data_IF_914385468448
#
_entry.id   IF_914385468448
#
_cell.length_a   1.000
_cell.length_b   1.000
_cell.length_c   1.000
_cell.angle_alpha   90.00
_cell.angle_beta   90.00
_cell.angle_gamma   90.00
#
_symmetry.space_group_name_H-M   'P 1'
#
loop_
_entity.id
_entity.type
_entity.pdbx_description
1 polymer ?
#
# COMPACT_ATOMS: atom_id res chain seq x y z
N UNK A 1 -5.08 -5.01 6.16
CA UNK A 1 -5.79 -4.23 6.67
C UNK A 1 -7.60 -5.18 6.20
N UNK A 2 -8.77 -5.02 7.46
CA UNK A 2 -9.31 -5.15 6.84
C UNK A 2 -10.61 -4.29 6.37
N UNK A 3 -11.41 -4.44 5.95
CA UNK A 3 -12.95 -3.48 5.67
C UNK A 3 -13.89 -4.42 5.85
N UNK A 4 -14.71 -4.07 6.71
CA UNK A 4 -16.22 -4.65 7.24
C UNK A 4 -17.36 -3.95 6.43
N UNK A 5 -17.60 -4.27 5.60
CA UNK A 5 -19.08 -3.92 5.24
C UNK A 5 -20.37 -4.07 5.62
N UNK A 6 -21.44 -3.22 6.26
CA UNK A 6 -22.71 -3.60 6.85
C UNK A 6 -23.98 -3.02 5.69
N UNK A 7 -24.64 -3.69 5.11
CA UNK A 7 -25.80 -3.56 4.52
C UNK A 7 -27.08 -3.94 5.12
N UNK A 8 -27.53 -2.18 4.94
CA UNK A 8 -29.01 -2.29 5.62
C UNK A 8 -30.50 -2.71 4.89
N UNK A 9 -29.98 -3.00 3.53
CA UNK A 9 -30.79 -3.08 2.75
C UNK A 9 -31.72 -4.02 2.50
N UNK A 10 -32.52 -4.57 3.65
CA UNK A 10 -33.58 -5.17 3.89
C UNK A 10 -34.65 -4.72 3.39
N UNK A 11 -35.61 -5.15 2.03
CA UNK A 11 -36.71 -3.88 1.36
C UNK A 11 -37.84 -3.80 2.21
N UNK A 12 -38.57 -2.68 2.28
CA UNK A 12 -39.88 -2.80 2.15
C UNK A 12 -40.16 -1.35 1.31
N UNK A 13 -41.19 -1.48 0.21
CA UNK A 13 -41.74 -0.25 -0.73
C UNK A 13 -42.75 0.01 0.40
N UNK A 14 -42.33 1.14 1.36
CA UNK A 14 -43.88 1.61 2.36
C UNK A 14 -43.45 2.77 1.79
N UNK A 15 -44.60 3.93 1.25
CA UNK A 15 -44.66 5.20 1.21
C UNK A 15 -44.78 5.57 2.39
N UNK A 16 -43.96 7.30 1.86
CA UNK A 16 -44.35 8.27 3.13
C UNK A 16 -43.11 9.61 3.33
N UNK A 17 -43.57 10.54 2.59
CA UNK A 17 -43.16 11.99 3.04
C UNK A 17 -41.40 12.01 2.14
N UNK A 18 -41.61 13.41 1.39
CA UNK A 18 -39.95 13.59 0.47
C UNK A 18 -39.39 14.81 1.53
N UNK A 19 -38.51 13.93 1.98
CA UNK A 19 -37.05 14.15 2.36
C UNK A 19 -36.09 13.95 1.75
N UNK A 20 -35.76 14.23 1.05
CA UNK A 20 -34.39 14.12 0.35
C UNK A 20 -33.62 12.59 0.67
N UNK A 21 -33.42 12.16 0.50
CA UNK A 21 -32.68 10.30 0.77
C UNK A 21 -31.42 10.66 0.84
N UNK A 22 -30.87 11.01 1.83
CA UNK A 22 -29.55 11.04 1.81
C UNK A 22 -28.92 10.05 2.03
N UNK A 23 -27.89 9.25 1.55
CA UNK A 23 -27.33 8.03 1.66
C UNK A 23 -25.86 8.26 2.97
N UNK A 24 -25.97 7.86 4.01
CA UNK A 24 -25.10 7.99 5.23
C UNK A 24 -24.51 6.99 4.86
N UNK A 25 -22.85 7.52 5.46
CA UNK A 25 -21.69 6.36 5.16
C UNK A 25 -20.94 6.79 6.83
N UNK A 26 -20.65 5.75 7.60
CA UNK A 26 -19.85 6.03 8.65
C UNK A 26 -19.00 4.94 8.36
N UNK A 27 -17.76 5.74 8.86
CA UNK A 27 -16.41 5.33 8.80
C UNK A 27 -15.98 5.11 10.39
N UNK A 28 -15.50 3.95 10.58
CA UNK A 28 -14.62 3.34 12.07
C UNK A 28 -13.59 3.08 11.62
N UNK A 29 -12.36 3.52 11.82
CA UNK A 29 -11.16 3.26 11.68
C UNK A 29 -10.82 2.94 12.87
N UNK A 30 -9.24 1.90 12.91
CA UNK A 30 -8.63 1.36 14.32
C UNK A 30 -9.31 0.72 15.07
N UNK A 31 -10.60 -0.36 14.42
CA UNK A 31 -11.64 -1.20 15.53
C UNK A 31 -10.50 -1.91 15.96
N UNK A 32 -9.56 -2.40 15.97
CA UNK A 32 -8.89 -2.76 16.52
C UNK A 32 -8.76 -2.32 18.30
N UNK A 33 -8.52 -1.14 18.27
CA UNK A 33 -8.11 -0.53 19.69
C UNK A 33 -9.24 -0.60 20.75
N UNK A 34 -10.11 -0.75 19.98
CA UNK A 34 -11.74 -1.36 21.18
C UNK A 34 -11.50 -2.65 21.68
N UNK A 35 -11.14 -3.17 20.80
CA UNK A 35 -11.15 -5.12 21.32
C UNK A 35 -9.79 -4.87 22.65
N UNK A 36 -8.16 -4.15 22.08
CA UNK A 36 -7.13 -3.56 23.09
C UNK A 36 -8.03 -3.50 24.52
N UNK A 37 -8.97 -1.80 24.59
CA UNK A 37 -9.37 -1.45 25.50
C UNK A 37 -10.59 -2.68 25.92
N UNK A 38 -11.22 -3.43 25.53
CA UNK A 38 -12.38 -4.27 26.50
C UNK A 38 -11.38 -5.50 26.75
N UNK A 39 -10.01 -5.95 26.26
CA UNK A 39 -9.21 -6.93 26.85
C UNK A 39 -8.72 -6.56 28.11
N UNK A 40 -7.99 -5.50 28.18
CA UNK A 40 -6.95 -4.48 29.02
C UNK A 40 -7.95 -4.28 30.51
N UNK A 41 -9.51 -4.15 30.19
CA UNK A 41 -10.47 -4.06 30.97
C UNK A 41 -10.63 -5.33 31.97
N UNK A 42 -11.00 -6.44 30.99
CA UNK A 42 -11.15 -7.55 32.04
C UNK A 42 -10.55 -8.10 32.75
N UNK A 43 -9.23 -8.01 32.17
CA UNK A 43 -7.41 -8.49 33.12
C UNK A 43 -7.57 -7.28 34.79
N UNK A 44 -8.02 -5.67 34.49
CA UNK A 44 -7.71 -4.92 35.82
C UNK A 44 -8.92 -5.30 36.92
N UNK A 45 -9.87 -6.17 36.68
CA UNK A 45 -10.86 -7.22 37.63
C UNK A 45 -12.08 -5.87 37.98
N UNK A 46 -12.39 -4.70 37.58
CA UNK A 46 -13.29 -4.06 37.19
C UNK A 46 -14.13 -3.97 35.95
N UNK A 47 -15.31 -3.77 36.13
CA UNK A 47 -15.95 -3.35 34.55
C UNK A 47 -15.81 -2.01 34.36
N UNK A 48 -14.12 -2.12 33.98
CA UNK A 48 -14.05 -0.59 33.22
C UNK A 48 -14.83 -0.27 32.37
N UNK A 49 -14.98 1.31 32.48
CA UNK A 49 -15.53 2.31 30.97
C UNK A 49 -14.56 1.57 29.81
N UNK A 50 -13.81 1.67 29.19
CA UNK A 50 -13.91 0.41 28.22
C UNK A 50 -15.09 -0.72 27.22
N UNK A 51 -14.91 -1.21 28.05
CA UNK A 51 -16.26 -2.61 28.02
C UNK A 51 -17.62 -1.55 28.25
N UNK A 52 -17.93 -0.69 28.88
CA UNK A 52 -19.06 -0.47 28.65
C UNK A 52 -19.08 0.51 27.40
N UNK A 53 -17.98 1.35 26.65
CA UNK A 53 -17.79 2.21 25.97
C UNK A 53 -18.15 0.91 24.63
N UNK A 54 -17.44 -0.08 24.73
CA UNK A 54 -17.36 -0.73 23.36
C UNK A 54 -18.66 -1.37 23.28
N UNK A 55 -19.57 -1.97 24.58
CA UNK A 55 -21.05 -2.27 24.08
C UNK A 55 -22.35 -1.65 24.05
N UNK A 56 -21.62 0.18 24.31
CA UNK A 56 -22.79 1.36 23.94
C UNK A 56 -22.47 1.64 22.38
N UNK A 57 -21.04 1.28 21.68
CA UNK A 57 -20.60 1.49 20.20
C UNK A 57 -21.09 0.23 19.39
N UNK A 58 -21.14 -1.27 19.80
CA UNK A 58 -21.88 -2.36 19.10
C UNK A 58 -23.60 -2.26 19.09
N UNK A 59 -24.01 -2.02 20.42
CA UNK A 59 -25.28 -1.10 20.47
C UNK A 59 -26.00 -0.35 19.15
N UNK A 60 -24.94 0.79 18.97
CA UNK A 60 -25.46 1.60 18.27
C UNK A 60 -25.50 1.09 16.91
N UNK A 61 -24.07 0.50 16.69
CA UNK A 61 -24.02 -0.50 15.31
C UNK A 61 -24.99 -0.88 14.97
N UNK A 62 -26.11 -2.00 16.42
CA UNK A 62 -27.35 -2.99 15.86
C UNK A 62 -28.25 -1.31 15.26
N UNK A 63 -28.81 -0.66 15.69
CA UNK A 63 -29.18 0.66 15.78
C UNK A 63 -29.20 0.62 14.14
N UNK A 64 -28.08 1.19 13.93
CA UNK A 64 -27.80 1.85 12.39
C UNK A 64 -28.02 0.66 11.39
N UNK A 65 -27.74 -0.68 11.78
CA UNK A 65 -28.55 -1.41 10.52
C UNK A 65 -29.88 -1.41 10.37
N UNK A 66 -30.98 -0.77 11.23
CA UNK A 66 -32.48 -0.89 10.73
C UNK A 66 -33.00 -0.10 9.63
N UNK A 67 -31.61 0.79 9.46
CA UNK A 67 -31.95 2.17 8.76
C UNK A 67 -31.24 2.00 7.16
N UNK A 68 -32.45 1.85 6.00
CA UNK A 68 -31.90 1.16 4.88
C UNK A 68 -30.92 2.24 3.87
N UNK A 69 -30.86 2.89 4.44
CA UNK A 69 -29.84 4.27 3.55
C UNK A 69 -28.81 4.47 4.32
N UNK A 70 -27.96 3.52 5.26
CA UNK A 70 -27.17 3.46 6.33
C UNK A 70 -25.99 2.71 6.01
N UNK A 71 -24.60 2.72 5.53
CA UNK A 71 -23.59 1.91 5.45
C UNK A 71 -22.62 2.35 6.25
N UNK A 72 -22.29 0.95 7.07
CA UNK A 72 -21.20 1.26 8.17
C UNK A 72 -19.75 0.35 7.10
N UNK A 73 -18.98 1.17 7.43
CA UNK A 73 -17.16 0.64 6.58
C UNK A 73 -17.00 0.54 8.37
N UNK A 74 -15.74 -0.11 8.46
CA UNK A 74 -14.90 -0.46 9.64
C UNK A 74 -13.40 -0.59 8.78
N UNK A 75 -12.68 -0.09 9.36
CA UNK A 75 -11.01 -0.56 9.61
C UNK A 75 -10.11 -0.90 10.37
N UNK A 76 -9.56 -2.10 10.31
CA UNK A 76 -8.62 -2.89 11.06
C UNK A 76 -7.25 -2.86 10.34
N UNK A 77 -5.88 -2.57 11.26
CA UNK A 77 -4.58 -2.77 10.93
C UNK A 77 -4.49 -4.51 11.24
N UNK A 78 -4.96 -5.10 12.58
CA UNK A 78 -4.87 -6.36 12.81
C UNK A 78 -5.64 -6.91 12.88
N UNK A 79 -6.08 -8.09 12.02
CA UNK A 79 -6.96 -8.87 12.28
C UNK A 79 -7.31 -10.00 13.14
N UNK A 80 -6.02 -10.34 13.55
CA UNK A 80 -6.43 -11.13 14.78
C UNK A 80 -7.18 -10.86 16.17
N UNK A 81 -6.55 -8.78 16.48
CA UNK A 81 -7.05 -8.44 17.00
C UNK A 81 -8.86 -8.18 17.16
N UNK A 82 -9.51 -7.86 16.16
CA UNK A 82 -11.04 -7.51 16.20
C UNK A 82 -11.43 -8.97 16.83
N UNK A 83 -12.52 -7.87 17.79
CA UNK A 83 -13.61 -8.27 18.35
C UNK A 83 -14.60 -9.53 17.58
N UNK A 84 -14.73 -10.93 18.33
CA UNK A 84 -15.72 -11.33 17.50
C UNK A 84 -17.27 -11.03 17.43
N UNK A 85 -17.42 -10.24 18.66
CA UNK A 85 -18.66 -9.52 18.76
C UNK A 85 -18.61 -8.66 17.22
N UNK A 86 -17.76 -8.01 16.49
CA UNK A 86 -17.82 -7.08 15.80
C UNK A 86 -17.82 -7.62 14.16
N UNK A 87 -16.62 -8.89 14.53
CA UNK A 87 -16.71 -10.03 12.96
C UNK A 87 -17.73 -10.23 12.79
N UNK A 88 -19.19 -10.77 13.91
CA UNK A 88 -20.51 -11.46 13.48
C UNK A 88 -21.69 -10.66 12.98
N UNK A 89 -21.10 -9.14 13.60
CA UNK A 89 -22.03 -7.97 12.35
C UNK A 89 -21.82 -7.48 11.59
N UNK A 90 -20.53 -7.92 10.55
CA UNK A 90 -19.73 -7.59 9.87
C UNK A 90 -20.47 -8.37 8.40
N UNK A 91 -20.96 -8.05 7.64
CA UNK A 91 -21.39 -8.68 6.15
C UNK A 91 -20.87 -8.99 5.49
N UNK A 92 -19.79 -8.21 4.96
CA UNK A 92 -18.70 -8.33 4.27
C UNK A 92 -17.71 -8.52 4.98
N UNK A 93 -16.17 -8.84 5.31
CA UNK A 93 -14.85 -9.04 5.28
C UNK A 93 -13.96 -9.15 4.11
N UNK A 94 -13.16 -7.82 3.88
CA UNK A 94 -12.35 -8.23 3.34
C UNK A 94 -10.89 -7.34 3.70
N UNK A 95 -10.11 -8.65 3.15
CA UNK A 95 -8.62 -8.52 3.07
C UNK A 95 -8.03 -7.94 2.60
N UNK A 96 -7.44 -6.43 3.12
CA UNK A 96 -6.45 -5.73 1.90
C UNK A 96 -5.05 -6.01 2.18
N UNK A 97 -4.21 -6.68 1.45
CA UNK A 97 -2.87 -6.97 1.81
C UNK A 97 -2.05 -5.67 0.94
N UNK A 98 -0.95 -5.63 0.39
CA UNK A 98 0.08 -5.44 -0.42
C UNK A 98 -0.47 -4.75 -1.70
N UNK A 99 -0.29 -3.66 -2.26
CA UNK A 99 -0.44 -3.59 -3.85
C UNK A 99 -0.06 -4.57 -4.28
N UNK A 100 -0.26 -4.99 -5.55
CA UNK A 100 0.37 -6.13 -6.48
C UNK A 100 0.86 -5.20 -7.18
N UNK A 101 1.96 -5.75 -8.08
CA UNK A 101 2.77 -5.04 -8.65
C UNK A 101 2.24 -4.55 -9.82
N UNK A 102 1.14 -4.38 -10.38
CA UNK A 102 0.54 -3.99 -11.57
C UNK A 102 -0.66 -2.31 -11.09
N UNK A 103 -0.59 -3.03 -9.61
CA UNK A 103 -0.81 -1.48 -8.68
C UNK A 103 0.01 -0.81 -8.46
N UNK A 104 1.16 -1.02 -7.80
CA UNK A 104 2.24 -0.46 -7.61
C UNK A 104 2.98 0.30 -8.67
N UNK A 105 2.78 -0.16 -10.16
CA UNK A 105 2.81 0.80 -10.92
C UNK A 105 1.85 1.58 -11.41
N UNK A 106 1.06 1.37 -11.19
CA UNK A 106 -0.11 2.30 -11.06
C UNK A 106 -0.09 3.48 -10.45
N UNK A 107 0.45 3.54 -9.01
CA UNK A 107 0.36 4.13 -7.61
C UNK A 107 1.72 5.30 -8.76
N UNK A 108 2.55 4.36 -8.85
CA UNK A 108 4.05 5.50 -9.05
C UNK A 108 4.14 6.20 -10.49
N UNK A 109 3.63 5.64 -11.17
CA UNK A 109 3.18 6.06 -12.72
C UNK A 109 2.12 7.69 -12.72
N UNK A 110 1.31 7.54 -11.72
CA UNK A 110 0.34 8.42 -11.46
C UNK A 110 0.83 9.32 -10.60
N UNK A 111 1.96 8.98 -9.44
CA UNK A 111 2.88 10.36 -9.11
C UNK A 111 3.96 11.01 -10.03
N UNK A 112 4.03 10.37 -10.44
CA UNK A 112 5.34 10.95 -11.72
C UNK A 112 4.97 11.62 -13.27
N UNK A 113 3.48 11.24 -13.51
CA UNK A 113 2.47 12.04 -14.41
C UNK A 113 1.64 13.36 -13.95
N UNK A 114 1.70 13.24 -12.51
CA UNK A 114 1.43 14.65 -11.81
C UNK A 114 2.71 15.58 -11.72
N UNK A 115 3.81 14.88 -10.95
CA UNK A 115 5.13 15.54 -11.42
C UNK A 115 5.71 16.34 -12.44
N UNK A 116 5.47 15.47 -13.41
CA UNK A 116 5.53 16.04 -15.03
C UNK A 116 4.27 17.18 -15.02
N UNK A 117 3.17 16.86 -14.89
CA UNK A 117 1.53 18.20 -14.88
C UNK A 117 2.14 19.32 -14.08
N UNK A 118 3.09 19.67 -12.85
CA UNK A 118 3.06 20.18 -12.17
C UNK A 118 5.09 20.77 -12.33
N UNK A 119 5.56 20.34 -13.44
CA UNK A 119 6.49 20.86 -13.97
C UNK A 119 7.83 20.48 -13.52
N UNK A 120 7.93 19.23 -12.03
CA UNK A 120 8.85 18.91 -11.40
C UNK A 120 9.72 18.30 -12.48
N UNK A 121 9.23 17.22 -13.07
CA UNK A 121 9.51 16.74 -14.46
C UNK A 121 9.41 17.07 -15.47
N UNK A 122 10.58 17.82 -16.13
CA UNK A 122 10.25 18.50 -17.12
C UNK A 122 11.73 17.95 -18.45
N UNK A 123 10.96 17.25 -19.38
CA UNK A 123 11.76 16.48 -20.56
C UNK A 123 11.23 16.99 -21.71
N UNK A 124 11.91 17.60 -22.55
CA UNK A 124 12.18 17.90 -23.96
C UNK A 124 12.02 16.39 -24.84
N UNK A 125 10.53 16.52 -24.94
CA UNK A 125 10.09 15.46 -25.55
C UNK A 125 9.73 13.84 -25.75
N UNK A 126 9.46 13.38 -23.75
CA UNK A 126 9.26 12.60 -23.37
C UNK A 126 7.67 12.39 -22.85
N UNK A 127 6.96 11.90 -23.17
CA UNK A 127 5.57 11.85 -23.24
C UNK A 127 4.86 11.25 -21.63
N UNK A 128 3.15 11.43 -21.11
CA UNK A 128 3.20 11.10 -20.08
C UNK A 128 3.42 9.66 -20.17
N UNK A 129 3.90 9.17 -18.94
CA UNK A 129 3.98 7.08 -19.04
C UNK A 129 2.36 6.64 -19.07
N UNK A 130 2.22 5.85 -20.02
CA UNK A 130 1.18 4.88 -20.84
C UNK A 130 0.86 4.09 -19.37
N UNK A 131 -0.67 3.38 -19.95
CA UNK A 131 -1.07 2.30 -18.79
C UNK A 131 0.14 0.87 -19.11
N UNK A 132 -0.13 0.38 -17.22
CA UNK A 132 0.68 -0.98 -17.93
C UNK A 132 -0.60 -1.70 -18.97
N UNK A 133 0.02 -1.91 -20.10
CA UNK A 133 -0.26 -3.27 -20.73
C UNK A 133 0.45 -4.47 -20.68
N UNK A 134 -0.16 -5.00 -19.02
CA UNK A 134 0.83 -5.91 -18.24
C UNK A 134 0.88 -7.39 -19.15
N UNK A 135 0.09 -7.50 -20.28
CA UNK A 135 0.20 -8.95 -20.77
C UNK A 135 1.20 -8.52 -21.83
N UNK A 136 1.49 -7.67 -22.89
CA UNK A 136 2.54 -7.79 -23.84
C UNK A 136 4.00 -7.07 -22.99
N UNK A 137 4.18 -6.74 -21.91
CA UNK A 137 5.59 -6.68 -21.64
C UNK A 137 6.50 -7.37 -21.37
N UNK A 138 6.18 -8.68 -20.06
CA UNK A 138 6.66 -9.62 -19.70
C UNK A 138 7.24 -10.74 -21.18
N UNK A 139 6.75 -10.45 -22.54
CA UNK A 139 6.67 -11.51 -23.50
C UNK A 139 8.03 -10.33 -24.65
N UNK A 140 7.94 -8.87 -24.35
CA UNK A 140 8.55 -8.38 -24.73
C UNK A 140 10.15 -8.55 -24.03
N UNK A 141 10.26 -8.60 -22.68
CA UNK A 141 11.43 -9.04 -21.82
C UNK A 141 11.78 -10.01 -22.05
N UNK A 142 11.30 -11.17 -22.47
CA UNK A 142 11.64 -12.48 -22.75
C UNK A 142 12.76 -12.41 -23.93
N UNK A 143 12.22 -11.53 -25.23
CA UNK A 143 12.53 -11.59 -26.21
C UNK A 143 13.66 -11.02 -26.17
N UNK A 144 14.08 -9.41 -25.43
CA UNK A 144 15.31 -9.04 -25.49
C UNK A 144 16.56 -9.59 -24.00
N UNK A 145 15.93 -10.38 -22.96
CA UNK A 145 16.93 -10.51 -21.82
C UNK A 145 17.49 -11.96 -22.90
N UNK A 146 17.70 -12.18 -23.92
CA UNK A 146 18.22 -13.62 -24.68
C UNK A 146 19.28 -12.52 -25.39
N UNK A 147 19.19 -11.71 -25.25
CA UNK A 147 20.22 -11.02 -26.35
C UNK A 147 21.32 -10.13 -25.33
N UNK A 148 21.19 -10.33 -24.08
CA UNK A 148 22.12 -9.63 -23.24
C UNK A 148 22.52 -10.24 -22.28
N UNK A 149 22.64 -11.22 -22.29
CA UNK A 149 23.38 -12.43 -21.69
C UNK A 149 24.32 -13.53 -22.22
N UNK A 150 25.79 -13.29 -22.00
CA UNK A 150 26.77 -13.99 -22.47
C UNK A 150 27.46 -12.71 -23.75
N UNK A 151 28.19 -11.94 -23.50
CA UNK A 151 28.92 -11.23 -24.81
C UNK A 151 29.90 -9.98 -24.36
N UNK A 152 31.12 -10.47 -24.19
CA UNK A 152 31.98 -9.94 -23.35
C UNK A 152 32.87 -9.07 -24.94
N UNK A 153 32.80 -7.84 -24.97
CA UNK A 153 33.74 -7.35 -26.18
C UNK A 153 34.91 -7.94 -26.36
N UNK A 154 35.34 -6.92 -27.45
CA UNK A 154 35.76 -6.21 -28.35
C UNK A 154 35.23 -6.02 -29.99
N UNK A 155 35.91 -4.64 -30.20
CA UNK A 155 36.50 -4.66 -31.42
C UNK A 155 35.59 -4.07 -32.63
N UNK A 156 35.99 -2.63 -33.37
CA UNK A 156 35.98 -2.67 -34.67
C UNK A 156 34.83 -2.91 -35.85
N UNK A 157 34.75 -1.58 -36.71
CA UNK A 157 34.12 -1.65 -37.92
C UNK A 157 32.64 -2.40 -38.51
N UNK A 158 31.78 -1.33 -39.41
CA UNK A 158 31.36 -1.95 -40.69
C UNK A 158 29.65 -1.86 -40.14
N UNK A 159 28.72 -1.38 -40.38
CA UNK A 159 27.63 -1.18 -41.10
C UNK A 159 26.61 -2.51 -40.84
N UNK A 160 25.38 -2.42 -40.38
CA UNK A 160 24.13 -2.97 -40.76
C UNK A 160 22.96 -2.79 -40.34
N UNK A 161 22.19 -1.70 -41.61
CA UNK A 161 21.29 -1.11 -40.64
C UNK A 161 19.95 -1.88 -40.19
N UNK A 162 19.87 -1.86 -38.80
CA UNK A 162 18.16 -2.27 -38.68
C UNK A 162 17.81 -1.02 -37.79
N UNK A 163 17.07 -0.45 -37.93
CA UNK A 163 16.49 0.55 -37.34
C UNK A 163 15.07 0.21 -36.83
N UNK A 164 15.65 -0.87 -35.55
CA UNK A 164 14.87 -1.03 -34.37
C UNK A 164 15.11 -0.09 -33.42
N UNK A 165 14.83 1.33 -33.62
CA UNK A 165 14.75 1.96 -32.60
C UNK A 165 13.52 2.08 -32.00
N UNK A 166 13.63 1.61 -30.76
CA UNK A 166 12.70 1.46 -29.38
C UNK A 166 12.42 2.30 -29.01
N UNK A 167 11.07 2.65 -29.04
CA UNK A 167 10.54 3.79 -28.87
C UNK A 167 10.85 4.25 -27.01
N UNK A 168 11.70 5.32 -26.83
CA UNK A 168 12.38 6.20 -25.56
C UNK A 168 11.18 5.94 -24.45
N UNK A 169 9.78 6.04 -24.94
CA UNK A 169 9.33 6.21 -24.51
C UNK A 169 8.71 4.51 -23.43
N UNK A 170 8.90 3.62 -23.63
CA UNK A 170 9.00 2.44 -23.58
C UNK A 170 9.91 2.02 -22.75
N UNK A 171 11.41 2.00 -22.67
CA UNK A 171 12.40 2.45 -21.75
C UNK A 171 12.20 3.02 -20.51
N UNK A 172 11.15 3.39 -20.29
CA UNK A 172 11.56 4.51 -18.77
C UNK A 172 9.78 3.26 -18.01
N UNK A 173 8.80 2.90 -18.97
CA UNK A 173 8.08 2.65 -18.90
C UNK A 173 8.66 1.48 -18.11
N UNK A 174 9.90 0.64 -18.93
CA UNK A 174 10.58 -0.83 -18.46
C UNK A 174 11.52 -0.40 -17.34
N UNK A 175 11.66 0.22 -17.09
CA UNK A 175 12.52 1.21 -15.65
C UNK A 175 11.91 1.23 -14.52
N UNK A 176 10.83 1.59 -14.71
CA UNK A 176 9.69 2.03 -13.27
C UNK A 176 9.16 0.67 -13.09
N UNK A 177 8.66 -0.08 -14.21
CA UNK A 177 7.66 -1.50 -14.10
C UNK A 177 9.24 -2.54 -13.07
N UNK A 178 10.80 -2.44 -13.52
CA UNK A 178 11.46 -2.89 -12.69
C UNK A 178 11.43 -2.36 -11.12
N UNK A 179 11.67 -0.86 -11.13
CA UNK A 179 11.17 -0.82 -10.09
C UNK A 179 10.07 -0.95 -8.61
N UNK A 180 9.00 -1.25 -10.01
CA UNK A 180 7.63 -1.68 -8.91
C UNK A 180 8.29 -3.46 -8.68
N UNK A 181 8.93 -4.41 -9.07
CA UNK A 181 9.48 -5.63 -9.15
C UNK A 181 10.05 -5.34 -7.68
N UNK A 182 11.01 -4.02 -7.32
CA UNK A 182 11.98 -4.50 -5.87
C UNK A 182 11.07 -3.80 -4.72
N UNK A 183 9.52 -2.89 -5.03
CA UNK A 183 9.27 -2.72 -3.94
C UNK A 183 7.72 -3.54 -3.78
N UNK A 184 8.19 -5.14 -3.44
CA UNK A 184 7.35 -5.59 -3.65
C UNK A 184 6.20 -5.86 -1.74
N UNK A 185 7.26 -5.58 -0.74
CA UNK A 185 6.15 -5.19 0.60
C UNK A 185 5.80 -4.17 0.97
N UNK A 186 5.89 -3.15 0.34
CA UNK A 186 6.01 -1.69 0.44
C UNK A 186 4.07 -1.57 0.32
N UNK A 187 3.76 -0.61 1.40
CA UNK A 187 2.41 -0.08 1.92
C UNK A 187 2.03 0.96 0.58
N UNK A 188 0.82 0.99 0.40
CA UNK A 188 0.23 2.06 -0.72
C UNK A 188 0.53 3.61 -0.27
N UNK A 189 0.74 3.51 1.37
CA UNK A 189 1.13 5.03 1.72
C UNK A 189 2.60 5.61 1.54
N UNK A 190 3.60 4.42 1.39
CA UNK A 190 5.19 4.78 1.39
C UNK A 190 5.26 4.85 -0.10
N UNK A 191 4.77 4.13 -1.17
CA UNK A 191 4.76 4.15 -2.56
C UNK A 191 4.14 5.42 -2.84
N UNK A 192 3.29 6.25 -2.73
CA UNK A 192 2.67 7.33 -2.51
C UNK A 192 3.65 8.53 -2.51
N UNK A 193 4.38 7.95 -1.13
CA UNK A 193 5.38 9.30 -0.58
C UNK A 193 6.70 9.21 -1.29
N UNK A 194 7.17 7.81 -1.97
CA UNK A 194 7.98 7.77 -2.49
C UNK A 194 8.52 8.47 -3.49
N UNK A 195 8.21 9.05 -4.72
CA UNK A 195 8.45 10.31 -5.55
C UNK A 195 8.90 11.49 -4.83
N UNK A 196 8.07 11.60 -3.67
CA UNK A 196 8.46 13.23 -3.09
C UNK A 196 9.49 13.15 -1.88
N UNK A 197 9.82 11.72 -1.10
CA UNK A 197 10.72 11.63 -0.74
C UNK A 197 12.36 11.49 -1.79
N UNK A 198 12.41 10.77 -3.02
CA UNK A 198 13.11 10.88 -3.66
C UNK A 198 13.60 12.36 -4.31
N UNK A 199 12.62 13.26 -4.70
CA UNK A 199 12.84 14.23 -5.45
C UNK A 199 13.85 15.36 -4.10
N UNK A 200 13.33 14.94 -2.92
CA UNK A 200 13.74 15.61 -2.08
C UNK A 200 15.14 15.37 -1.62
N UNK A 201 15.77 14.17 -1.98
CA UNK A 201 16.78 13.86 -1.40
C UNK A 201 17.90 13.81 -2.33
N UNK A 202 17.66 13.36 -3.36
CA UNK A 202 18.50 13.39 -5.22
C UNK A 202 18.29 14.51 -6.10
N UNK A 203 16.87 15.75 -5.85
CA UNK A 203 17.17 16.48 -6.93
C UNK A 203 17.47 17.69 -6.04
N UNK A 204 18.29 18.05 -6.69
CA UNK A 204 19.06 19.83 -6.33
C UNK A 204 18.63 20.47 -7.02
N UNK A 205 17.33 20.99 -7.70
CA UNK A 205 17.06 22.09 -8.61
C UNK A 205 15.59 22.19 -8.67
N UNK A 206 14.74 23.06 -9.24
CA UNK A 206 13.71 23.30 -9.69
C UNK A 206 13.07 22.68 -10.63
N UNK A 207 13.34 21.35 -11.51
CA UNK A 207 13.18 20.35 -12.19
C UNK A 207 14.29 19.52 -12.46
N UNK A 208 13.62 18.01 -13.07
CA UNK A 208 14.77 16.84 -13.28
C UNK A 208 14.10 16.61 -14.51
N UNK A 209 14.79 15.46 -15.39
CA UNK A 209 14.20 14.66 -16.57
C UNK A 209 13.84 13.50 -15.89
N UNK A 210 13.31 12.75 -16.88
CA UNK A 210 12.70 11.32 -16.56
C UNK A 210 13.34 10.73 -15.97
N UNK A 211 14.69 10.21 -16.85
CA UNK A 211 15.19 9.49 -16.61
C UNK A 211 16.41 9.61 -15.63
N UNK A 212 16.67 10.80 -15.09
CA UNK A 212 17.19 11.12 -13.89
C UNK A 212 16.54 10.92 -12.71
N UNK A 213 14.84 10.69 -12.45
CA UNK A 213 14.61 10.82 -11.46
C UNK A 213 14.04 9.40 -11.41
N UNK A 214 13.49 8.54 -12.28
CA UNK A 214 13.92 7.21 -12.42
C UNK A 214 15.08 6.64 -11.81
N UNK A 215 15.95 6.83 -12.36
CA UNK A 215 17.38 6.18 -11.59
C UNK A 215 17.44 6.59 -10.39
N UNK A 216 17.04 7.94 -9.66
CA UNK A 216 17.37 7.73 -8.54
C UNK A 216 16.24 7.74 -7.70
N UNK A 217 15.11 6.80 -8.21
CA UNK A 217 14.04 6.33 -7.78
C UNK A 217 14.20 5.03 -7.34
N UNK A 218 14.98 3.97 -8.38
CA UNK A 218 16.01 2.83 -8.67
C UNK A 218 16.55 3.25 -7.51
N UNK A 219 17.31 3.88 -7.54
CA UNK A 219 18.57 4.07 -6.21
C UNK A 219 18.01 4.00 -4.92
N UNK A 220 16.91 4.64 -4.69
CA UNK A 220 16.47 4.89 -3.41
C UNK A 220 15.49 3.68 -3.26
N UNK A 221 14.59 3.11 -3.49
CA UNK A 221 14.20 1.96 -3.91
C UNK A 221 14.93 0.49 -3.22
N UNK A 222 16.34 0.27 -3.93
CA UNK A 222 17.32 -0.58 -3.33
C UNK A 222 18.07 -0.50 -2.17
N UNK A 223 18.24 1.23 -1.60
CA UNK A 223 18.64 1.48 -0.62
C UNK A 223 17.71 1.01 0.79
N UNK A 224 15.94 1.62 0.97
CA UNK A 224 15.10 1.34 1.67
C UNK A 224 14.98 -0.36 2.16
N UNK A 225 15.59 -1.16 1.29
CA UNK A 225 15.91 -2.70 1.60
C UNK A 225 17.43 -2.78 2.65
N UNK A 226 18.21 -2.09 2.32
CA UNK A 226 19.69 -2.22 3.10
C UNK A 226 19.46 -1.72 4.44
N UNK A 227 18.50 -0.73 4.65
CA UNK A 227 17.81 -0.47 5.90
C UNK A 227 17.36 -1.08 6.64
N UNK A 228 16.08 -1.80 6.62
CA UNK A 228 15.30 -3.12 7.02
C UNK A 228 15.89 -3.79 7.38
N UNK A 229 16.95 -4.35 6.56
CA UNK A 229 18.32 -5.60 6.82
C UNK A 229 18.58 -4.91 7.88
N UNK A 230 19.12 -4.51 8.07
CA UNK A 230 20.29 -3.77 9.02
C UNK A 230 19.60 -3.72 10.77
N UNK A 231 18.19 -3.10 10.29
CA UNK A 231 17.38 -3.30 11.24
C UNK A 231 16.65 -4.63 12.02
N UNK A 232 16.98 -5.62 10.93
CA UNK A 232 15.86 -6.98 11.55
C UNK A 232 17.47 -7.24 11.95
N UNK A 233 18.57 -7.38 11.55
CA UNK A 233 19.92 -8.26 12.43
C UNK A 233 19.93 -7.23 14.00
N UNK A 234 19.92 -6.20 13.95
CA UNK A 234 20.31 -6.10 15.12
C UNK A 234 19.35 -6.31 16.63
N UNK A 235 18.24 -7.18 16.35
CA UNK A 235 17.21 -7.93 17.18
C UNK A 235 17.57 -9.02 17.74
N UNK A 236 18.54 -10.11 17.55
CA UNK A 236 18.86 -11.12 17.74
C UNK A 236 20.10 -11.30 18.49
N UNK A 237 20.55 -10.69 19.86
CA UNK A 237 20.82 -11.54 20.92
C UNK A 237 20.66 -10.66 22.44
N UNK A 238 20.09 -11.40 23.42
CA UNK A 238 20.53 -11.22 24.63
C UNK A 238 19.38 -12.01 25.39
N UNK A 239 20.11 -12.78 25.90
CA UNK A 239 19.63 -14.02 26.66
C UNK A 239 19.69 -13.53 28.20
N UNK A 240 18.36 -12.96 28.65
CA UNK A 240 18.14 -12.79 30.24
C UNK A 240 17.44 -14.21 30.68
N UNK A 241 18.39 -14.83 31.57
CA UNK A 241 18.01 -16.00 32.52
C UNK A 241 18.50 -16.04 33.69
N UNK A 242 18.00 -15.14 34.60
CA UNK A 242 18.15 -15.12 35.86
C UNK A 242 18.27 -16.92 36.60
N UNK A 243 19.72 -16.72 37.75
CA UNK A 243 20.01 -17.44 38.60
C UNK A 243 19.38 -17.06 39.72
N UNK A 244 18.30 -17.85 40.24
CA UNK A 244 17.49 -17.78 41.21
C UNK A 244 18.66 -18.38 42.43
N UNK A 245 19.28 -17.84 43.72
CA UNK A 245 19.62 -17.18 44.40
C UNK A 245 18.81 -18.41 45.61
N UNK A 246 19.08 -19.34 45.72
CA UNK A 246 18.77 -20.39 47.35
C UNK A 246 19.28 -19.87 48.31
N UNK A 247 18.51 -19.39 49.41
CA UNK A 247 19.21 -18.96 50.58
C UNK A 247 18.95 -20.33 51.77
N UNK A 248 19.22 -20.81 52.03
CA UNK A 248 19.16 -22.52 52.72
C UNK A 248 20.21 -21.33 54.44
N UNK A 249 19.24 -21.03 55.23
CA UNK A 249 19.75 -21.23 56.94
C UNK A 249 18.82 -21.47 57.88
#
# INVERSE_FOLDING_TARGET
AELALCDASNGSDGGGNGGGSSLVFVLIDEVESLAVARRQSIEGGEPSDGIRAVNALLTQLDQLKSYPNVYVMCTSNVSDAIDEAFLDRADLKIHLGNPSISARYEILREGLNEMHRVGLISDRGVGRLGRAEVAGFADSLGDSLGSMALGEGPGSSAESESSDTFPSAKRHELMLWRICQSLEDESGRHLRKLPFLCFSKHVRGDSTTLDRFLRALHTQAALGKEEDSAEAGGRALAPSSHQGQVMEM
#
